data_IF_332072153741
#
_entry.id   IF_332072153741
#
_cell.length_a   1.000
_cell.length_b   1.000
_cell.length_c   1.000
_cell.angle_alpha   90.00
_cell.angle_beta   90.00
_cell.angle_gamma   90.00
#
_symmetry.space_group_name_H-M   'P 1'
#
loop_
_entity.id
_entity.type
_entity.pdbx_description
1 polymer ?
#
# COMPACT_ATOMS: atom_id res chain seq x y z
N UNK A 1 -16.25 -0.06 12.68
CA UNK A 1 -16.42 1.17 11.72
C UNK A 1 -16.92 -0.56 10.78
N UNK A 2 -17.48 -0.17 9.56
CA UNK A 2 -18.33 -1.04 8.23
C UNK A 2 -17.71 -1.66 7.87
N UNK A 3 -16.16 -1.89 7.96
CA UNK A 3 -15.76 -2.76 7.40
C UNK A 3 -14.52 -3.71 8.65
N UNK A 4 -14.65 -3.41 9.84
CA UNK A 4 -14.12 -4.33 10.84
C UNK A 4 -14.32 -5.73 10.44
N UNK A 5 -12.89 -6.16 10.81
CA UNK A 5 -12.94 -7.45 10.41
C UNK A 5 -12.46 -8.41 9.14
N UNK A 6 -12.74 -7.22 7.97
CA UNK A 6 -12.20 -7.64 6.68
C UNK A 6 -10.49 -7.19 6.34
N UNK A 7 -9.81 -8.17 5.66
CA UNK A 7 -8.56 -8.03 5.47
C UNK A 7 -8.76 -7.86 4.18
N UNK A 8 -7.77 -6.32 3.56
CA UNK A 8 -7.33 -6.54 2.23
C UNK A 8 -6.16 -6.26 1.76
N UNK A 9 -5.76 -7.37 0.74
CA UNK A 9 -4.09 -7.69 0.24
C UNK A 9 -3.79 -6.44 -0.40
N UNK A 10 -3.68 -5.50 -0.95
CA UNK A 10 -3.21 -4.49 -1.97
C UNK A 10 -2.15 -4.45 -2.66
N UNK A 11 -2.27 -4.92 -3.87
CA UNK A 11 -1.37 -4.84 -4.86
C UNK A 11 -1.19 -3.93 -5.74
N UNK A 12 -1.71 -2.88 -5.85
CA UNK A 12 -2.13 -1.62 -6.85
C UNK A 12 -0.95 -0.59 -6.35
N UNK A 13 -1.11 0.06 -7.43
CA UNK A 13 -0.15 0.97 -7.67
C UNK A 13 -0.49 2.25 -8.11
N UNK A 14 0.00 3.32 -7.65
CA UNK A 14 -0.37 4.52 -8.23
C UNK A 14 -1.44 5.53 -8.08
N UNK A 15 -2.65 5.49 -8.65
CA UNK A 15 -3.85 5.76 -8.61
C UNK A 15 -5.02 5.04 -7.82
N UNK A 16 -5.60 4.67 -8.76
CA UNK A 16 -7.05 4.16 -9.14
C UNK A 16 -7.04 3.41 -7.64
N UNK A 17 -6.26 1.73 -7.56
CA UNK A 17 -5.94 1.00 -6.74
C UNK A 17 -6.07 1.64 -5.44
N UNK A 18 -4.59 2.23 -5.37
CA UNK A 18 -4.28 3.33 -3.93
C UNK A 18 -5.39 3.88 -3.50
N UNK A 19 -6.39 4.59 -4.07
CA UNK A 19 -7.20 5.17 -3.87
C UNK A 19 -8.48 4.42 -3.02
N UNK A 20 -8.92 3.48 -4.02
CA UNK A 20 -9.91 2.28 -3.68
C UNK A 20 -9.41 1.61 -2.49
N UNK A 21 -8.21 1.24 -2.05
CA UNK A 21 -7.96 0.21 -0.84
C UNK A 21 -7.97 1.42 0.09
N UNK A 22 -7.57 2.90 -0.11
CA UNK A 22 -7.30 3.90 1.02
C UNK A 22 -8.82 3.87 1.65
N UNK A 23 -9.74 4.26 0.89
CA UNK A 23 -11.48 4.37 1.37
C UNK A 23 -11.88 2.94 1.95
N UNK A 24 -11.61 2.15 1.32
CA UNK A 24 -11.80 0.45 2.37
C UNK A 24 -11.27 0.41 4.01
N UNK A 25 -9.90 1.01 3.90
CA UNK A 25 -9.18 1.25 5.25
C UNK A 25 -10.06 2.37 6.09
N UNK A 26 -10.18 3.68 5.24
CA UNK A 26 -10.89 4.66 5.97
C UNK A 26 -12.44 4.49 6.53
N UNK A 27 -12.64 3.02 5.97
CA UNK A 27 -14.08 2.00 6.38
C UNK A 27 -13.94 1.21 7.46
N UNK A 28 -12.41 0.80 8.19
CA UNK A 28 -11.90 0.09 9.14
C UNK A 28 -11.22 -1.55 8.64
N UNK A 29 -11.60 -1.55 7.54
CA UNK A 29 -10.48 -2.23 7.11
C UNK A 29 -9.03 -2.49 7.22
N UNK A 30 -8.74 -3.82 7.28
CA UNK A 30 -7.19 -4.06 7.85
C UNK A 30 -6.33 -4.21 6.12
N UNK A 31 -5.70 -3.04 6.17
CA UNK A 31 -5.42 -2.62 4.26
C UNK A 31 -3.89 -3.20 5.24
N UNK A 32 -3.19 -4.25 4.04
CA UNK A 32 -1.87 -4.40 3.92
C UNK A 32 -1.29 -4.65 2.65
N UNK A 33 -0.41 -2.96 1.99
CA UNK A 33 0.11 -2.73 0.73
C UNK A 33 0.95 -3.68 0.20
N UNK A 34 1.29 -4.40 -0.50
CA UNK A 34 2.84 -5.53 -1.00
C UNK A 34 3.75 -4.24 -1.90
N UNK A 35 4.81 -3.86 -1.45
CA UNK A 35 5.22 -3.37 -2.26
C UNK A 35 6.68 -3.92 -2.66
N UNK A 36 7.18 -3.50 -4.13
CA UNK A 36 8.35 -4.14 -5.03
C UNK A 36 9.55 -3.53 -3.78
N UNK A 37 10.56 -4.12 -3.85
CA UNK A 37 12.11 -4.27 -3.42
C UNK A 37 12.62 -3.04 -3.76
N UNK A 38 13.29 -2.36 -2.99
CA UNK A 38 13.81 -1.16 -3.21
C UNK A 38 13.13 0.25 -3.72
N UNK A 39 11.86 0.06 -5.20
CA UNK A 39 11.38 0.80 -5.40
C UNK A 39 9.70 1.28 -4.39
N UNK A 40 9.20 0.20 -4.16
CA UNK A 40 7.83 0.53 -3.92
C UNK A 40 7.23 0.98 -4.59
N UNK A 41 6.02 1.62 -4.38
CA UNK A 41 4.97 2.42 -5.22
C UNK A 41 5.33 3.28 -5.98
N UNK A 42 5.64 3.56 -7.65
CA UNK A 42 6.36 4.71 -8.48
C UNK A 42 5.83 6.07 -7.83
N UNK A 43 5.04 6.15 -7.07
CA UNK A 43 4.23 7.62 -6.37
C UNK A 43 5.25 7.89 -5.30
N UNK A 44 6.03 7.09 -4.43
CA UNK A 44 7.04 7.27 -3.57
C UNK A 44 7.98 8.43 -3.85
N UNK A 45 8.39 8.81 -5.19
CA UNK A 45 9.09 9.49 -5.71
C UNK A 45 8.27 10.38 -6.39
N UNK A 46 7.33 10.52 -6.22
CA UNK A 46 6.43 11.43 -7.21
C UNK A 46 6.26 12.84 -6.69
N UNK A 47 7.26 13.65 -6.24
CA UNK A 47 7.11 14.86 -5.86
C UNK A 47 8.09 16.05 -6.88
N UNK A 48 7.87 17.04 -6.13
CA UNK A 48 7.25 17.86 -5.27
C UNK A 48 5.56 17.88 -5.19
N UNK A 49 5.07 18.37 -4.27
CA UNK A 49 5.35 18.46 -3.23
C UNK A 49 6.25 17.56 -2.19
N UNK A 50 6.95 17.44 -1.52
CA UNK A 50 7.43 16.79 -0.33
C UNK A 50 6.55 17.15 1.15
N UNK A 51 6.49 16.22 2.04
CA UNK A 51 6.29 16.40 3.52
C UNK A 51 7.66 16.52 4.43
N UNK A 52 7.47 17.05 5.20
CA UNK A 52 8.80 17.52 6.11
C UNK A 52 9.31 16.19 6.66
N UNK A 53 8.70 14.81 6.55
CA UNK A 53 9.43 13.39 6.60
C UNK A 53 10.25 13.23 5.46
N UNK A 54 10.07 14.34 4.10
CA UNK A 54 10.58 13.46 2.85
C UNK A 54 10.10 12.98 1.92
N UNK A 55 8.86 12.29 2.37
CA UNK A 55 7.95 11.35 1.45
C UNK A 55 6.78 12.32 0.41
N UNK A 56 7.01 11.71 -0.52
CA UNK A 56 6.13 12.23 -1.86
C UNK A 56 4.66 12.54 -1.31
N UNK A 57 3.99 13.75 -0.99
CA UNK A 57 2.96 14.04 -0.51
C UNK A 57 1.39 13.19 -1.94
N UNK A 58 1.86 12.84 -2.83
CA UNK A 58 0.91 11.82 -3.91
C UNK A 58 0.84 10.77 -2.71
N UNK A 59 2.10 10.11 -2.83
CA UNK A 59 2.49 8.76 -1.90
C UNK A 59 1.18 8.24 -0.89
N UNK A 60 1.47 9.75 0.36
CA UNK A 60 0.63 9.71 1.56
C UNK A 60 -0.20 9.77 1.76
N UNK A 61 -1.16 10.56 0.11
CA UNK A 61 -2.55 10.93 -0.07
C UNK A 61 -3.43 9.75 -0.24
N UNK A 62 -2.99 8.94 -0.69
CA UNK A 62 -3.26 7.67 -1.35
C UNK A 62 -3.20 6.45 -0.68
N UNK A 63 -2.07 6.77 0.46
CA UNK A 63 -1.92 5.43 1.26
C UNK A 63 -1.92 5.58 2.63
N UNK A 64 -3.02 6.67 3.31
CA UNK A 64 -2.76 6.47 4.88
C UNK A 64 -3.93 4.76 5.10
N UNK A 65 -3.72 4.78 6.39
CA UNK A 65 -4.84 3.61 7.05
C UNK A 65 -3.91 2.08 6.39
N UNK A 66 -2.82 2.54 5.74
CA UNK A 66 -2.51 1.10 5.31
C UNK A 66 -1.33 0.59 5.96
N UNK A 67 -1.10 -0.52 6.34
CA UNK A 67 0.51 -1.00 6.66
C UNK A 67 1.25 -1.34 5.30
N UNK A 68 2.81 -1.63 5.26
CA UNK A 68 2.96 -1.90 3.69
C UNK A 68 3.99 -2.98 3.93
N UNK A 69 4.22 -3.94 4.05
CA UNK A 69 5.17 -4.83 4.19
C UNK A 69 6.19 -5.04 2.06
N UNK A 70 7.21 -5.09 1.92
CA UNK A 70 7.90 -5.03 0.35
C UNK A 70 7.47 -6.86 0.43
N UNK A 71 7.90 -7.16 -0.85
CA UNK A 71 7.70 -8.44 -1.19
C UNK A 71 7.94 -8.54 -2.49
N UNK A 72 8.95 -9.83 -2.89
CA UNK A 72 9.27 -10.31 -4.16
C UNK A 72 8.70 -11.17 -4.79
N UNK A 73 7.44 -10.81 -5.54
CA UNK A 73 6.88 -11.92 -5.94
C UNK A 73 7.46 -13.16 -7.04
N UNK A 74 8.89 -12.73 -7.44
CA UNK A 74 9.96 -13.60 -7.96
C UNK A 74 10.76 -14.56 -7.26
N UNK A 75 11.05 -14.10 -6.27
CA UNK A 75 11.37 -15.28 -4.80
C UNK A 75 9.88 -15.91 -4.44
N UNK A 76 10.24 -17.19 -3.84
CA UNK A 76 9.61 -18.58 -4.28
C UNK A 76 8.75 -17.99 -2.28
N UNK A 77 9.56 -17.49 -1.74
CA UNK A 77 9.05 -17.81 -0.20
C UNK A 77 8.40 -16.73 -0.02
N UNK A 78 8.88 -15.11 -0.57
CA UNK A 78 7.85 -14.18 -0.66
C UNK A 78 6.38 -14.08 -1.40
N UNK A 79 6.60 -15.20 -2.71
CA UNK A 79 4.90 -15.64 -2.90
C UNK A 79 4.63 -16.38 -2.17
N UNK A 80 4.98 -17.29 -1.54
CA UNK A 80 4.22 -18.24 -0.39
C UNK A 80 3.65 -17.63 0.85
N UNK A 81 4.34 -16.53 0.95
CA UNK A 81 3.98 -15.32 2.00
C UNK A 81 2.79 -14.57 1.88
N UNK A 82 3.08 -14.27 0.44
CA UNK A 82 1.36 -13.67 -0.52
C UNK A 82 0.37 -14.12 -0.24
N UNK A 83 0.90 -15.59 -0.45
CA UNK A 83 -0.92 -16.10 -0.64
C UNK A 83 -0.87 -17.03 0.93
N UNK A 84 -0.82 -16.40 1.87
CA UNK A 84 -1.00 -16.85 3.17
C UNK A 84 -1.71 -15.29 3.91
N UNK A 85 -1.15 -14.46 3.12
CA UNK A 85 -2.01 -12.98 3.60
C UNK A 85 -3.13 -12.98 3.46
#
# INVERSE_FOLDING_TARGET
MPLDGVKVIDFSRVLAGPLLTQILGDLGADVVKIERPGHGDDTRTWGPPWTAGGSATYYESLNRNKRSIVLDLFDEADLELARTL
#
